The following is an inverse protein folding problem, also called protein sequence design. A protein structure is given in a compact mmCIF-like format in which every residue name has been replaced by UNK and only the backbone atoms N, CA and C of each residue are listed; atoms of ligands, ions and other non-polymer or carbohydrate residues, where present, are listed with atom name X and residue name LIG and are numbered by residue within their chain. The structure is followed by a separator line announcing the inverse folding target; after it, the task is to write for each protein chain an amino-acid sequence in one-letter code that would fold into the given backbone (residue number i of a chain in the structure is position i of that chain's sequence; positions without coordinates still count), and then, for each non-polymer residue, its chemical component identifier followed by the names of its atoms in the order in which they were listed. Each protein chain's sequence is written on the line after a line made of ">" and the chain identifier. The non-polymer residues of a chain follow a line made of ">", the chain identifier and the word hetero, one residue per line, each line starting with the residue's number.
data_IF_061014722975
#
_entry.id   IF_061014722975
#
_cell.length_a   1.000
_cell.length_b   1.000
_cell.length_c   1.000
_cell.angle_alpha   90.00
_cell.angle_beta   90.00
_cell.angle_gamma   90.00
#
_symmetry.space_group_name_H-M   'P 1'
#
loop_
_entity.id
_entity.type
_entity.pdbx_description
1 polymer ?
#
# COMPACT_ATOMS: atom_id res chain seq x y z
N UNK A 1 11.82 32.52 38.76
CA UNK A 1 11.00 32.02 39.18
C UNK A 1 10.73 30.54 38.77
N UNK A 2 10.32 29.53 39.26
CA UNK A 2 10.23 28.22 39.34
C UNK A 2 9.06 27.86 38.23
N UNK A 3 9.36 26.71 37.41
CA UNK A 3 7.83 25.91 37.10
C UNK A 3 8.75 24.59 36.87
N UNK A 4 7.77 23.74 37.71
CA UNK A 4 8.02 22.23 38.22
C UNK A 4 7.25 21.55 36.74
N UNK A 5 8.51 20.40 36.63
CA UNK A 5 7.67 19.21 36.53
C UNK A 5 8.60 17.94 37.14
N UNK A 6 7.81 17.28 38.11
CA UNK A 6 9.04 15.99 38.26
C UNK A 6 7.95 14.40 37.85
N UNK A 7 8.51 13.65 37.53
CA UNK A 7 8.40 12.25 37.26
C UNK A 7 7.43 11.91 36.14
N UNK A 8 7.17 10.68 35.91
CA UNK A 8 7.70 9.61 35.89
C UNK A 8 7.92 8.29 35.11
N UNK A 9 8.81 7.16 35.22
CA UNK A 9 8.19 5.97 34.20
C UNK A 9 8.75 6.09 32.74
N UNK A 10 10.00 5.36 33.13
CA UNK A 10 10.33 4.31 31.75
C UNK A 10 10.90 2.87 32.59
N UNK A 11 10.35 1.52 32.67
CA UNK A 11 10.71 0.67 33.24
C UNK A 11 12.32 0.07 32.61
N UNK A 12 12.71 -0.73 33.59
CA UNK A 12 13.82 -1.18 33.42
C UNK A 12 13.22 -3.07 32.50
N UNK A 13 13.50 -3.03 31.29
CA UNK A 13 13.62 -4.25 30.80
C UNK A 13 14.80 -4.58 30.81
N UNK A 14 15.72 -5.93 32.08
CA UNK A 14 15.96 -6.77 31.63
C UNK A 14 17.47 -6.63 30.38
N UNK A 15 18.72 -6.78 31.43
CA UNK A 15 20.13 -6.56 30.30
C UNK A 15 20.62 -7.89 29.81
N UNK A 16 19.93 -8.34 28.12
CA UNK A 16 19.79 -9.41 27.49
C UNK A 16 21.63 -9.08 27.14
N UNK A 17 22.77 -9.78 27.26
CA UNK A 17 24.01 -9.27 27.41
C UNK A 17 24.04 -9.92 25.80
N UNK A 18 23.87 -9.62 24.93
CA UNK A 18 24.01 -10.14 23.59
C UNK A 18 25.18 -8.93 22.97
N UNK A 19 26.32 -9.36 23.17
CA UNK A 19 27.60 -7.98 22.92
C UNK A 19 27.49 -7.95 21.01
N UNK A 20 26.90 -7.19 21.42
CA UNK A 20 26.91 -6.10 19.56
C UNK A 20 28.82 -6.13 19.25
N UNK A 21 29.16 -6.80 18.52
CA UNK A 21 30.61 -6.81 17.98
C UNK A 21 30.95 -4.89 18.32
N UNK A 22 31.65 -4.58 18.41
CA UNK A 22 32.32 -2.64 18.76
C UNK A 22 32.67 -1.88 17.59
N UNK A 23 32.46 -3.24 16.61
CA UNK A 23 32.50 -2.68 14.65
C UNK A 23 31.03 -2.32 14.21
N UNK A 24 30.19 -2.63 14.71
CA UNK A 24 28.92 -2.08 14.22
C UNK A 24 28.49 -0.66 14.53
N UNK A 25 29.00 0.17 15.64
CA UNK A 25 29.10 1.06 16.09
C UNK A 25 30.10 2.43 15.59
N UNK A 26 30.52 2.36 14.96
CA UNK A 26 31.82 3.17 14.27
C UNK A 26 31.37 4.03 13.12
N UNK A 27 30.80 3.06 12.46
CA UNK A 27 30.35 3.88 10.80
C UNK A 27 28.64 3.69 10.63
N UNK A 28 27.69 3.75 11.52
CA UNK A 28 26.10 4.19 11.91
C UNK A 28 25.86 4.65 10.66
N UNK A 29 26.19 6.22 11.14
CA UNK A 29 26.07 7.61 10.30
C UNK A 29 26.16 7.63 9.05
N UNK A 30 27.36 6.73 8.05
CA UNK A 30 27.67 6.42 6.88
C UNK A 30 26.96 5.28 6.48
N UNK A 31 27.02 4.10 6.94
CA UNK A 31 25.59 3.31 6.44
C UNK A 31 24.32 3.78 6.43
N UNK A 32 23.56 4.33 7.29
CA UNK A 32 22.72 5.15 7.18
C UNK A 32 22.40 6.01 6.34
N UNK A 33 23.64 6.53 5.70
CA UNK A 33 23.38 7.79 4.51
C UNK A 33 23.35 6.75 3.41
N UNK A 34 24.20 5.44 3.06
CA UNK A 34 24.52 5.01 1.54
C UNK A 34 23.05 4.11 1.69
N UNK A 35 22.64 3.21 2.72
CA UNK A 35 21.31 2.83 2.48
C UNK A 35 20.58 3.96 2.58
N UNK A 36 19.88 5.14 2.84
CA UNK A 36 19.39 6.15 2.23
C UNK A 36 19.46 6.37 0.82
N UNK A 37 20.45 6.41 0.24
CA UNK A 37 21.49 6.99 -0.99
C UNK A 37 20.70 5.70 -1.95
N UNK A 38 20.64 4.43 -1.83
CA UNK A 38 20.43 3.20 -2.10
C UNK A 38 18.74 2.88 -2.25
N UNK A 39 18.16 2.93 -1.24
CA UNK A 39 17.07 3.36 -1.60
C UNK A 39 16.32 4.40 -2.58
N UNK A 40 17.28 5.75 -2.21
CA UNK A 40 16.49 6.71 -3.34
C UNK A 40 16.82 6.70 -4.77
N UNK A 41 17.88 5.68 -4.80
CA UNK A 41 18.39 5.68 -6.35
C UNK A 41 17.31 4.48 -7.08
N UNK A 42 16.22 3.90 -6.02
CA UNK A 42 15.87 2.92 -6.69
C UNK A 42 14.16 3.04 -6.44
N UNK A 43 13.73 4.27 -5.95
CA UNK A 43 13.07 5.08 -5.31
C UNK A 43 11.12 4.83 -6.37
N UNK A 44 11.81 4.46 -7.48
CA UNK A 44 10.83 3.61 -8.74
C UNK A 44 10.79 2.63 -8.60
N UNK A 45 11.33 1.39 -7.99
CA UNK A 45 10.98 0.17 -7.54
C UNK A 45 9.65 0.03 -6.40
N UNK A 46 9.83 0.60 -5.68
CA UNK A 46 8.99 0.93 -4.61
C UNK A 46 7.91 1.84 -4.96
N UNK A 47 6.50 0.93 -4.23
CA UNK A 47 5.14 1.88 -4.86
C UNK A 47 5.03 2.90 -3.65
N UNK A 48 4.69 4.00 -4.06
CA UNK A 48 4.98 5.21 -3.28
C UNK A 48 3.27 5.20 -2.40
N UNK A 49 2.44 4.68 -3.01
CA UNK A 49 0.52 4.74 -2.64
C UNK A 49 -0.07 3.69 -2.86
N UNK A 50 -1.19 3.26 -2.53
CA UNK A 50 -1.74 1.63 -3.08
C UNK A 50 -2.38 2.06 -4.10
N UNK A 51 -2.25 3.24 -4.81
CA UNK A 51 -2.23 2.92 -6.22
C UNK A 51 -1.32 3.25 -7.19
N UNK A 52 -0.05 3.26 -6.86
CA UNK A 52 1.28 3.38 -7.68
C UNK A 52 1.28 1.82 -7.80
N UNK A 53 0.92 1.09 -8.56
CA UNK A 53 0.87 0.17 -9.40
C UNK A 53 1.49 0.27 -10.89
N UNK A 54 2.78 -0.47 -10.61
CA UNK A 54 3.39 -0.50 -11.82
C UNK A 54 2.89 -1.21 -13.53
N UNK A 55 3.35 -0.26 -14.25
CA UNK A 55 2.67 -0.89 -15.85
C UNK A 55 3.65 -1.55 -16.48
N UNK A 56 3.03 -2.36 -17.07
CA UNK A 56 3.97 -3.04 -18.44
C UNK A 56 3.56 -2.24 -19.73
N UNK A 57 4.73 -2.07 -20.27
CA UNK A 57 4.87 -1.92 -21.92
C UNK A 57 4.47 -3.16 -22.84
N UNK A 58 3.88 -3.67 -22.69
CA UNK A 58 3.88 -4.90 -23.31
C UNK A 58 2.46 -4.69 -23.98
N UNK A 59 2.33 -5.55 -24.75
CA UNK A 59 0.63 -5.51 -25.76
C UNK A 59 -0.35 -6.24 -24.37
N UNK A 60 -1.59 -5.34 -24.37
CA UNK A 60 -2.64 -5.92 -23.53
C UNK A 60 -3.03 -7.47 -23.64
N UNK A 61 -2.89 -8.11 -22.67
CA UNK A 61 -3.33 -9.48 -22.32
C UNK A 61 -5.01 -9.39 -22.68
N UNK A 62 -5.16 -10.93 -23.68
CA UNK A 62 -6.05 -11.34 -23.80
C UNK A 62 -6.54 -12.67 -23.51
N UNK A 63 -7.96 -12.30 -22.95
CA UNK A 63 -8.85 -13.77 -22.43
C UNK A 63 -8.91 -14.47 -23.35
N UNK A 64 -8.83 -15.59 -23.25
CA UNK A 64 -9.59 -16.62 -24.29
C UNK A 64 -10.60 -17.28 -24.00
N UNK A 65 -11.83 -16.95 -24.26
CA UNK A 65 -13.17 -18.06 -23.70
C UNK A 65 -13.39 -18.98 -24.10
N UNK A 66 -14.20 -19.87 -23.47
CA UNK A 66 -14.74 -21.07 -23.50
C UNK A 66 -16.10 -21.29 -24.12
N UNK A 67 -16.49 -20.02 -23.75
CA UNK A 67 -18.11 -19.76 -24.63
C UNK A 67 -18.58 -18.40 -24.52
N UNK A 68 -19.55 -17.95 -25.50
CA UNK A 68 -19.79 -16.62 -26.10
C UNK A 68 -20.76 -16.26 -25.01
N UNK A 69 -21.28 -17.41 -24.46
CA UNK A 69 -22.88 -16.65 -23.39
C UNK A 69 -22.23 -15.71 -22.81
N UNK A 70 -23.09 -14.32 -22.52
CA UNK A 70 -22.78 -13.22 -21.65
C UNK A 70 -23.51 -13.46 -20.49
N UNK A 71 -22.68 -13.18 -19.10
CA UNK A 71 -23.38 -13.57 -18.16
C UNK A 71 -23.30 -12.21 -17.25
N UNK A 72 -24.86 -11.52 -17.11
CA UNK A 72 -25.12 -10.52 -16.29
C UNK A 72 -25.82 -10.57 -14.98
N UNK A 73 -24.84 -10.51 -14.09
CA UNK A 73 -25.69 -11.04 -12.46
C UNK A 73 -25.88 -9.26 -12.13
N UNK A 74 -27.11 -9.69 -11.28
CA UNK A 74 -27.66 -7.71 -10.45
C UNK A 74 -26.70 -8.26 -9.32
N UNK A 75 -26.06 -6.71 -9.06
CA UNK A 75 -25.68 -6.07 -8.06
C UNK A 75 -25.85 -6.42 -6.44
N UNK A 76 -25.79 -6.98 -5.58
CA UNK A 76 -26.17 -7.38 -4.33
C UNK A 76 -26.58 -6.01 -3.31
N UNK A 77 -27.46 -6.17 -2.51
CA UNK A 77 -28.10 -5.46 -1.66
C UNK A 77 -26.82 -4.78 -1.01
N UNK A 78 -26.32 -3.34 -0.49
CA UNK A 78 -25.55 -3.28 0.39
C UNK A 78 -26.28 -2.05 1.16
N UNK A 79 -25.65 -1.72 2.42
CA UNK A 79 -25.96 -0.65 3.41
C UNK A 79 -25.25 0.71 3.02
N UNK A 80 -26.00 1.78 3.25
CA UNK A 80 -25.92 3.32 2.82
C UNK A 80 -23.82 3.18 3.36
N UNK A 81 -23.76 2.86 4.62
CA UNK A 81 -22.34 3.33 4.88
C UNK A 81 -21.33 2.12 3.38
N UNK A 82 -21.73 1.15 3.15
CA UNK A 82 -20.90 0.10 2.44
C UNK A 82 -20.97 0.55 1.37
N UNK A 83 -22.21 1.59 0.94
CA UNK A 83 -22.47 2.33 -1.04
C UNK A 83 -21.51 3.39 -0.70
N UNK A 84 -21.56 4.36 0.01
CA UNK A 84 -20.28 5.04 0.41
C UNK A 84 -18.79 4.86 0.55
N UNK A 85 -18.75 3.90 1.59
CA UNK A 85 -16.95 3.19 0.97
C UNK A 85 -16.85 3.07 -0.95
N UNK A 86 -17.52 1.90 -1.03
CA UNK A 86 -17.27 1.62 -2.11
C UNK A 86 -17.21 2.50 -3.56
N UNK A 87 -18.38 4.10 -3.39
CA UNK A 87 -18.07 4.74 -4.18
C UNK A 87 -16.73 5.54 -4.12
N UNK A 88 -16.48 5.77 -2.48
CA UNK A 88 -14.85 6.12 -2.34
C UNK A 88 -13.84 5.34 -3.09
N UNK A 89 -13.94 3.96 -2.84
CA UNK A 89 -12.78 3.79 -3.92
C UNK A 89 -12.69 3.52 -5.22
N UNK A 90 -14.05 3.21 -5.56
CA UNK A 90 -14.12 3.76 -7.29
C UNK A 90 -14.00 4.75 -7.81
N UNK A 91 -13.78 6.00 -6.72
CA UNK A 91 -13.48 7.28 -7.75
C UNK A 91 -12.14 7.49 -7.07
N UNK A 92 -11.36 6.76 -6.35
CA UNK A 92 -9.95 6.92 -6.19
C UNK A 92 -9.55 6.09 -7.68
N UNK A 93 -9.95 4.71 -7.53
CA UNK A 93 -9.84 3.94 -8.73
C UNK A 93 -9.66 4.72 -10.27
N UNK A 94 -10.51 5.48 -10.27
CA UNK A 94 -10.78 5.77 -11.73
C UNK A 94 -9.94 7.55 -11.46
N UNK A 95 -9.66 7.79 -10.45
CA UNK A 95 -8.82 8.95 -10.52
C UNK A 95 -7.26 8.40 -10.90
N UNK A 96 -6.63 7.03 -10.48
CA UNK A 96 -5.46 6.89 -10.76
C UNK A 96 -5.65 5.87 -11.83
N UNK A 97 -6.81 6.12 -12.96
CA UNK A 97 -6.59 5.76 -13.87
C UNK A 97 -6.58 4.12 -13.85
N UNK A 98 -7.13 3.18 -12.99
CA UNK A 98 -6.49 1.67 -12.69
C UNK A 98 -8.16 1.25 -13.49
N UNK A 99 -9.13 1.89 -13.34
CA UNK A 99 -10.53 1.43 -13.82
C UNK A 99 -11.41 2.40 -14.33
N UNK A 100 -12.43 2.23 -16.02
CA UNK A 100 -12.90 2.51 -16.53
C UNK A 100 -14.26 2.40 -16.75
N UNK A 101 -15.16 3.12 -16.91
CA UNK A 101 -16.27 3.15 -17.19
C UNK A 101 -16.55 2.35 -18.47
N UNK A 102 -17.53 1.61 -18.67
CA UNK A 102 -18.13 0.75 -19.92
C UNK A 102 -19.27 0.09 -19.69
N UNK A 103 -19.73 -0.17 -20.81
CA UNK A 103 -21.01 -0.74 -21.13
C UNK A 103 -21.29 -2.07 -21.84
N UNK A 104 -20.65 -2.90 -21.07
CA UNK A 104 -19.97 -4.28 -20.77
C UNK A 104 -21.78 -5.00 -20.93
N UNK A 105 -22.03 -6.15 -21.39
CA UNK A 105 -22.82 -7.09 -20.86
C UNK A 105 -22.37 -8.16 -20.56
N UNK A 106 -21.14 -8.38 -19.67
CA UNK A 106 -20.64 -8.91 -18.51
C UNK A 106 -21.69 -7.72 -17.29
N UNK A 107 -21.58 -8.35 -16.19
CA UNK A 107 -21.38 -7.99 -14.60
C UNK A 107 -21.40 -8.66 -13.87
N UNK A 108 -20.99 -8.61 -12.72
CA UNK A 108 -20.74 -9.33 -11.95
C UNK A 108 -20.73 -8.17 -9.91
N UNK A 109 -21.71 -9.09 -9.27
CA UNK A 109 -21.82 -7.98 -8.02
C UNK A 109 -20.54 -7.62 -7.35
N UNK A 110 -20.61 -6.50 -6.54
CA UNK A 110 -19.57 -6.43 -5.49
C UNK A 110 -19.98 -6.91 -4.03
N UNK A 111 -18.86 -7.36 -3.90
CA UNK A 111 -18.62 -7.90 -2.45
C UNK A 111 -17.79 -6.84 -1.09
#
# INVERSE_FOLDING_TARGET
>A
MNSYCSQEGYSQTTEDQNNLPQSVTENKCELRKEVKDIIKSFDSVFSKDKYDVGALRVEPHRIALNSDLQVSLRSNHTSLVEEQEINSQVEKLLQAGLIKESNSPYSSPVT
#
